data_IF_175653426656
#
_entry.id   IF_175653426656
#
_cell.length_a   1.000
_cell.length_b   1.000
_cell.length_c   1.000
_cell.angle_alpha   90.00
_cell.angle_beta   90.00
_cell.angle_gamma   90.00
#
_symmetry.space_group_name_H-M   'P 1'
#
loop_
_entity.id
_entity.type
_entity.pdbx_description
1 polymer ?
#
# COMPACT_ATOMS: atom_id res chain seq x y z
N UNK A 1 -17.07 17.55 -1.99
CA UNK A 1 -15.75 17.54 -1.82
C UNK A 1 -15.11 16.44 -1.74
N UNK A 2 -14.03 16.77 -2.58
CA UNK A 2 -12.82 15.96 -2.88
C UNK A 2 -12.25 14.91 -2.18
N UNK A 3 -12.11 13.96 -1.77
CA UNK A 3 -12.04 12.60 -1.06
C UNK A 3 -10.56 12.00 -1.47
N UNK A 4 -9.88 12.40 -2.29
CA UNK A 4 -8.65 11.88 -3.13
C UNK A 4 -7.74 12.54 -2.36
N UNK A 5 -6.26 11.52 -2.10
CA UNK A 5 -5.01 11.16 -1.72
C UNK A 5 -4.59 13.33 -1.98
N UNK A 6 -4.31 13.51 -0.79
CA UNK A 6 -3.30 14.62 -0.67
C UNK A 6 -2.19 14.33 -0.62
N UNK A 7 -1.73 14.98 -1.64
CA UNK A 7 0.04 14.43 -2.36
C UNK A 7 0.50 15.92 -2.06
N UNK A 8 1.71 15.48 -1.74
CA UNK A 8 3.21 16.29 -1.63
C UNK A 8 3.26 16.47 -2.99
N UNK A 9 3.19 15.46 -3.87
CA UNK A 9 3.34 15.81 -5.71
C UNK A 9 1.75 15.83 -5.96
N UNK A 10 1.46 16.62 -7.21
CA UNK A 10 0.04 16.00 -8.12
C UNK A 10 0.68 14.58 -8.54
N UNK A 11 0.53 13.05 -9.12
CA UNK A 11 0.66 12.53 -10.08
C UNK A 11 0.60 13.61 -11.74
N UNK A 12 1.65 13.47 -12.62
CA UNK A 12 1.02 14.03 -13.53
C UNK A 12 0.12 12.60 -14.04
N UNK A 13 -0.33 12.57 -15.02
CA UNK A 13 -1.48 11.33 -15.84
C UNK A 13 -0.46 10.79 -16.49
N UNK A 14 0.89 11.33 -17.29
CA UNK A 14 1.33 11.71 -17.83
C UNK A 14 2.65 10.07 -17.41
N UNK A 15 2.67 10.21 -16.06
CA UNK A 15 3.62 8.90 -15.33
C UNK A 15 3.26 8.28 -15.22
N UNK A 16 1.91 7.88 -15.54
CA UNK A 16 0.72 6.25 -15.41
C UNK A 16 0.65 6.03 -16.70
N UNK A 17 0.79 7.21 -17.29
CA UNK A 17 0.48 6.17 -19.07
C UNK A 17 1.52 5.75 -19.35
N UNK A 18 1.64 4.57 -19.27
CA UNK A 18 2.85 3.63 -19.80
C UNK A 18 2.77 4.38 -21.57
N UNK A 19 4.28 4.72 -21.77
CA UNK A 19 4.35 5.04 -23.33
C UNK A 19 4.34 3.73 -23.62
N UNK A 20 3.03 3.42 -24.87
CA UNK A 20 2.51 2.76 -25.36
C UNK A 20 3.32 1.65 -26.50
N UNK A 21 5.21 2.66 -26.66
CA UNK A 21 6.11 2.29 -27.60
C UNK A 21 7.15 1.61 -26.52
N UNK A 22 6.94 1.66 -25.38
CA UNK A 22 7.85 0.75 -24.42
C UNK A 22 7.10 -0.53 -23.63
N UNK A 23 5.27 -0.80 -24.24
CA UNK A 23 4.97 -1.96 -23.72
C UNK A 23 5.55 -3.07 -23.84
N UNK A 24 6.14 -3.56 -22.35
CA UNK A 24 6.63 -5.46 -22.81
C UNK A 24 5.56 -6.00 -22.93
N UNK A 25 5.97 -7.16 -23.47
CA UNK A 25 5.57 -8.54 -23.60
C UNK A 25 5.34 -9.26 -22.08
N UNK A 26 4.23 -9.89 -22.56
CA UNK A 26 4.36 -10.73 -20.54
C UNK A 26 5.30 -11.45 -20.49
N UNK A 27 6.64 -11.85 -21.39
CA UNK A 27 7.68 -12.62 -21.20
C UNK A 27 8.60 -11.97 -21.15
N UNK A 28 8.51 -10.62 -21.56
CA UNK A 28 9.75 -9.65 -20.85
C UNK A 28 9.58 -8.67 -19.92
N UNK A 29 8.30 -8.84 -19.37
CA UNK A 29 7.68 -8.43 -17.92
C UNK A 29 8.45 -9.47 -17.16
N UNK A 30 8.26 -10.90 -16.81
CA UNK A 30 8.47 -11.71 -15.96
C UNK A 30 9.87 -12.18 -16.21
N UNK A 31 10.92 -11.62 -17.23
CA UNK A 31 12.26 -11.41 -17.38
C UNK A 31 13.00 -10.54 -16.00
N UNK A 32 12.38 -9.25 -16.05
CA UNK A 32 12.70 -8.10 -15.08
C UNK A 32 12.18 -7.84 -14.19
N UNK A 33 11.15 -8.39 -13.43
CA UNK A 33 10.20 -8.61 -12.55
C UNK A 33 9.57 -9.85 -12.08
N UNK A 34 9.55 -10.11 -10.73
CA UNK A 34 8.84 -11.14 -10.14
C UNK A 34 8.65 -10.94 -8.74
N UNK A 35 6.97 -11.21 -8.56
CA UNK A 35 6.72 -10.45 -6.54
C UNK A 35 7.49 -11.33 -5.88
N UNK A 36 8.21 -10.60 -4.58
CA UNK A 36 8.27 -11.71 -3.92
C UNK A 36 6.97 -12.70 -3.14
N UNK A 37 7.33 -13.68 -2.99
CA UNK A 37 6.70 -15.29 -2.62
C UNK A 37 6.41 -14.97 -1.43
N UNK A 38 4.85 -15.08 -1.10
CA UNK A 38 3.86 -14.93 -0.56
C UNK A 38 4.62 -15.46 0.92
N UNK A 39 5.50 -16.88 1.27
CA UNK A 39 6.21 -17.71 1.88
C UNK A 39 7.67 -16.59 2.25
N UNK A 40 7.62 -15.80 1.22
CA UNK A 40 9.61 -15.14 1.73
C UNK A 40 9.34 -13.72 1.92
N UNK A 41 7.85 -13.31 2.19
CA UNK A 41 7.68 -11.54 2.79
C UNK A 41 8.30 -11.43 3.82
N UNK A 42 9.36 -10.52 3.60
CA UNK A 42 9.85 -9.76 5.19
C UNK A 42 9.32 -9.88 6.19
N UNK A 43 7.99 -9.62 6.09
CA UNK A 43 7.03 -9.14 7.35
C UNK A 43 5.86 -10.06 7.27
N UNK A 44 6.14 -11.18 6.91
CA UNK A 44 5.14 -12.11 6.73
C UNK A 44 4.55 -12.64 7.83
N UNK A 45 4.73 -12.81 9.27
CA UNK A 45 4.12 -12.88 10.67
C UNK A 45 3.39 -11.79 10.42
N UNK A 46 3.73 -10.63 10.95
CA UNK A 46 3.08 -9.46 11.28
C UNK A 46 2.02 -9.16 10.44
N UNK A 47 2.33 -9.68 9.03
CA UNK A 47 1.20 -9.57 8.15
C UNK A 47 0.01 -10.62 8.14
N UNK A 48 0.40 -11.42 8.04
CA UNK A 48 -0.89 -12.90 8.20
C UNK A 48 -1.48 -12.66 9.73
N UNK A 49 -0.79 -12.17 10.61
CA UNK A 49 -1.58 -12.27 11.84
C UNK A 49 -2.27 -13.53 12.46
N UNK A 50 -3.45 -13.61 12.74
CA UNK A 50 -4.79 -15.12 12.81
C UNK A 50 -5.15 -15.28 11.38
N UNK A 51 -5.00 -14.60 10.21
CA UNK A 51 -5.35 -14.93 8.92
C UNK A 51 -5.19 -16.64 8.53
N UNK A 52 -5.87 -17.42 8.06
CA UNK A 52 -5.45 -18.99 7.98
C UNK A 52 -4.70 -18.76 6.50
N UNK A 53 -4.21 -19.74 6.36
CA UNK A 53 -3.79 -20.04 5.06
C UNK A 53 -4.52 -19.26 3.77
N UNK A 54 -5.32 -19.52 3.59
CA UNK A 54 -6.15 -19.12 2.47
C UNK A 54 -6.72 -18.20 2.49
N UNK A 55 -7.45 -17.19 3.80
CA UNK A 55 -7.16 -16.16 4.15
C UNK A 55 -5.98 -14.79 3.37
N UNK A 56 -5.01 -15.70 3.50
CA UNK A 56 -3.56 -14.71 3.42
C UNK A 56 -3.50 -14.93 2.13
N UNK A 57 -3.25 -16.20 1.65
CA UNK A 57 -3.01 -15.98 0.06
C UNK A 57 -4.27 -15.26 -1.00
N UNK A 58 -5.67 -14.78 -0.40
CA UNK A 58 -6.44 -14.32 -1.24
C UNK A 58 -6.28 -12.76 -1.23
N UNK A 59 -5.50 -12.05 0.22
CA UNK A 59 -5.12 -11.43 0.46
C UNK A 59 -3.84 -10.89 -0.55
N UNK A 60 -3.23 -11.74 -0.68
CA UNK A 60 -1.94 -11.64 -0.99
C UNK A 60 -2.47 -11.50 -3.07
N UNK A 61 -3.21 -12.21 -3.40
CA UNK A 61 -3.38 -11.85 -4.46
C UNK A 61 -4.20 -11.03 -5.01
N UNK A 62 -5.09 -10.06 -4.28
CA UNK A 62 -5.34 -8.82 -3.97
C UNK A 62 -4.42 -7.43 -3.91
N UNK A 63 -3.82 -8.30 -3.36
CA UNK A 63 -2.70 -7.09 -3.51
C UNK A 63 -1.29 -6.99 -4.45
N UNK A 64 -1.66 -8.50 -5.60
CA UNK A 64 -0.97 -8.57 -6.41
C UNK A 64 -1.17 -8.11 -7.77
N UNK A 65 -2.87 -7.45 -7.61
CA UNK A 65 -3.26 -6.99 -8.73
C UNK A 65 -3.08 -5.71 -8.82
N UNK A 66 -2.96 -4.90 -7.30
CA UNK A 66 -2.79 -3.63 -6.78
C UNK A 66 -0.99 -3.14 -7.61
N UNK A 67 0.25 -3.91 -7.22
CA UNK A 67 1.75 -3.39 -7.38
C UNK A 67 1.87 -4.07 -9.06
N UNK A 68 1.37 -4.96 -9.53
CA UNK A 68 1.72 -5.69 -10.68
C UNK A 68 1.84 -4.18 -11.71
N UNK A 69 0.65 -3.36 -11.68
CA UNK A 69 1.10 -2.25 -12.99
C UNK A 69 2.18 -1.47 -12.52
N UNK A 70 2.58 -1.39 -11.22
CA UNK A 70 3.54 -0.55 -10.90
C UNK A 70 4.75 -0.74 -10.72
N UNK A 71 5.28 -1.98 -10.62
CA UNK A 71 6.37 -2.92 -10.27
C UNK A 71 7.52 -2.01 -11.32
N UNK A 72 7.60 -1.69 -12.41
CA UNK A 72 8.65 -1.11 -13.06
C UNK A 72 8.69 0.44 -13.25
N UNK A 73 8.15 1.07 -12.29
CA UNK A 73 7.50 2.39 -12.10
C UNK A 73 8.73 2.86 -11.05
N UNK A 74 9.01 3.97 -10.78
CA UNK A 74 9.83 4.58 -9.90
C UNK A 74 9.06 4.45 -8.57
N UNK A 75 9.93 4.66 -7.11
CA UNK A 75 9.52 4.02 -6.17
C UNK A 75 8.93 5.16 -5.45
N UNK A 76 8.36 6.47 -5.98
CA UNK A 76 7.50 7.36 -5.70
C UNK A 76 6.27 7.05 -6.42
N UNK A 77 6.15 6.54 -7.86
CA UNK A 77 5.03 6.50 -7.99
C UNK A 77 4.45 4.78 -8.00
N UNK A 78 5.16 4.21 -7.18
CA UNK A 78 4.67 2.80 -6.75
C UNK A 78 3.91 3.43 -5.14
N UNK A 79 4.72 4.10 -4.42
CA UNK A 79 4.16 4.36 -3.22
C UNK A 79 2.70 5.30 -3.74
N UNK A 80 2.33 5.84 -4.80
CA UNK A 80 1.50 6.98 -4.81
C UNK A 80 0.54 5.86 -5.34
N UNK A 81 0.48 5.11 -6.27
CA UNK A 81 -0.14 4.07 -6.79
C UNK A 81 -0.89 3.22 -6.05
N UNK A 82 0.10 2.92 -4.79
CA UNK A 82 -0.57 1.85 -3.97
C UNK A 82 -1.63 2.92 -2.92
N UNK A 83 -1.39 4.37 -2.59
CA UNK A 83 -2.18 4.79 -2.11
C UNK A 83 -3.18 4.94 -2.83
N UNK A 84 -3.26 5.46 -4.07
CA UNK A 84 -3.93 5.71 -4.76
C UNK A 84 -5.49 4.47 -4.73
N UNK A 85 -4.74 3.33 -5.12
CA UNK A 85 -5.66 1.99 -5.45
C UNK A 85 -6.80 1.94 -4.01
N UNK A 86 -5.66 1.76 -2.73
CA UNK A 86 -6.49 1.58 -1.58
C UNK A 86 -7.14 2.71 -1.24
N UNK A 87 -7.02 4.33 -1.54
CA UNK A 87 -7.79 5.17 -1.09
C UNK A 87 -9.28 5.05 -2.12
N UNK A 88 -8.97 4.19 -3.34
CA UNK A 88 -10.17 4.14 -4.19
C UNK A 88 -11.52 3.44 -3.26
N UNK A 89 -10.96 2.50 -2.85
CA UNK A 89 -11.96 1.55 -2.04
C UNK A 89 -12.75 2.19 -1.07
N UNK A 90 -12.34 3.27 -0.65
CA UNK A 90 -13.07 4.23 0.06
C UNK A 90 -13.32 5.11 -0.07
N UNK A 91 -13.35 5.28 -1.07
CA UNK A 91 -13.99 6.61 -1.67
C UNK A 91 -15.21 6.51 -2.47
N UNK A 92 -15.50 5.05 -3.20
CA UNK A 92 -16.65 4.34 -4.04
C UNK A 92 -17.43 4.06 -3.10
N UNK A 93 -16.99 4.04 -1.49
CA UNK A 93 -18.34 3.12 -0.53
C UNK A 93 -18.11 1.84 -0.22
N UNK A 94 -17.15 1.27 -0.62
CA UNK A 94 -17.04 -0.09 -0.71
C UNK A 94 -16.33 -0.43 0.77
N UNK A 95 -15.55 0.34 1.32
CA UNK A 95 -14.81 0.26 2.39
C UNK A 95 -15.70 0.50 3.83
N UNK A 96 -15.92 -0.40 4.80
CA UNK A 96 -16.50 0.09 5.90
C UNK A 96 -15.45 0.31 7.21
N UNK A 97 -15.36 1.06 7.76
CA UNK A 97 -13.76 1.27 9.13
C UNK A 97 -15.02 0.73 9.92
N UNK A 98 -13.90 -0.09 10.93
CA UNK A 98 -14.11 -1.02 11.73
C UNK A 98 -12.99 -0.97 12.85
N UNK A 99 -12.98 -1.03 14.09
CA UNK A 99 -12.09 -1.19 14.95
C UNK A 99 -12.68 -2.51 15.91
N UNK A 100 -14.03 -3.48 15.63
CA UNK A 100 -14.43 -4.31 15.88
C UNK A 100 -14.18 -5.61 15.40
N UNK A 101 -14.96 -5.32 14.05
CA UNK A 101 -14.89 -6.35 12.92
C UNK A 101 -13.74 -7.67 12.92
N UNK A 102 -14.07 -9.08 12.71
CA UNK A 102 -13.25 -9.83 12.05
C UNK A 102 -12.08 -9.46 11.08
N UNK A 103 -11.07 -9.44 11.46
CA UNK A 103 -9.99 -9.02 10.44
C UNK A 103 -9.57 -7.25 10.16
N UNK A 104 -10.09 -6.57 11.38
CA UNK A 104 -10.36 -5.11 11.61
C UNK A 104 -9.03 -4.74 10.53
N UNK A 105 -7.81 -5.27 11.34
CA UNK A 105 -6.16 -5.04 11.56
C UNK A 105 -5.43 -5.92 10.35
N UNK A 106 -6.01 -6.74 9.49
CA UNK A 106 -5.36 -7.44 8.67
C UNK A 106 -5.44 -7.25 7.02
N UNK A 107 -4.84 -7.44 6.72
CA UNK A 107 -4.74 -7.48 4.72
C UNK A 107 -5.51 -8.12 4.28
N UNK A 108 -6.31 -9.53 4.87
CA UNK A 108 -7.14 -10.12 4.97
C UNK A 108 -9.19 -9.33 4.41
N UNK A 109 -9.21 -8.61 6.12
CA UNK A 109 -9.89 -7.48 6.14
C UNK A 109 -10.33 -6.58 5.15
N UNK A 110 -9.42 -5.89 4.73
CA UNK A 110 -8.97 -5.02 3.73
C UNK A 110 -9.50 -5.25 2.35
N UNK A 111 -8.43 -5.91 1.97
CA UNK A 111 -8.92 -6.49 0.29
C UNK A 111 -10.21 -7.55 0.12
N UNK A 112 -10.02 -8.62 1.01
CA UNK A 112 -11.49 -9.67 0.72
C UNK A 112 -12.48 -8.80 1.23
N UNK A 113 -12.89 -8.51 2.67
CA UNK A 113 -13.56 -8.69 3.43
C UNK A 113 -14.56 -7.17 2.96
N UNK A 114 -13.31 -6.20 2.94
CA UNK A 114 -14.15 -4.67 3.02
C UNK A 114 -14.34 -3.67 4.08
N UNK A 115 -13.39 -4.39 5.02
CA UNK A 115 -13.46 -3.60 6.69
C UNK A 115 -12.11 -3.45 7.35
N UNK A 116 -12.03 -2.31 7.96
CA UNK A 116 -10.88 -2.25 7.70
C UNK A 116 -10.37 -1.14 9.03
N UNK A 117 -9.88 -0.70 10.03
CA UNK A 117 -9.05 0.28 10.81
C UNK A 117 -8.22 1.07 10.02
N UNK A 118 -7.54 1.91 10.84
CA UNK A 118 -5.98 2.70 10.17
C UNK A 118 -5.24 1.59 10.51
N UNK A 119 -5.03 0.77 11.27
CA UNK A 119 -3.99 -0.51 11.11
C UNK A 119 -4.47 -1.41 9.84
N UNK A 120 -5.63 -1.81 9.72
CA UNK A 120 -5.82 -2.16 8.60
C UNK A 120 -5.50 -2.08 7.50
N UNK A 121 -5.57 -0.57 7.12
CA UNK A 121 -4.68 -0.10 6.10
C UNK A 121 -3.53 -0.17 5.99
N UNK A 122 -2.84 0.10 7.04
CA UNK A 122 -1.35 0.16 7.14
C UNK A 122 -0.97 -1.58 6.89
N UNK A 123 -1.60 -2.36 7.31
CA UNK A 123 -0.84 -3.63 6.67
C UNK A 123 -1.30 -4.36 5.39
N UNK A 124 -2.12 -3.21 4.94
CA UNK A 124 -2.58 -3.82 3.53
C UNK A 124 -1.66 -3.30 2.50
N UNK A 125 -1.04 -1.92 2.67
CA UNK A 125 -0.17 -0.97 2.45
C UNK A 125 1.05 -1.79 2.34
N UNK A 126 1.82 -2.32 3.56
CA UNK A 126 2.98 -2.87 3.96
C UNK A 126 2.82 -4.18 3.42
N UNK A 127 1.77 -5.11 2.74
CA UNK A 127 1.62 -6.29 2.01
C UNK A 127 1.81 -5.36 0.63
N UNK A 128 1.40 -4.63 0.16
CA UNK A 128 2.56 -4.35 -1.07
C UNK A 128 3.58 -3.91 -1.24
N UNK A 129 3.99 -2.86 -0.32
CA UNK A 129 5.13 -2.89 -0.35
C UNK A 129 6.23 -4.25 0.20
N UNK A 130 6.08 -5.19 0.72
CA UNK A 130 6.82 -6.38 0.52
C UNK A 130 6.97 -6.65 -0.32
N UNK A 131 5.70 -7.11 -1.11
CA UNK A 131 5.77 -7.95 -2.50
C UNK A 131 6.61 -7.08 -3.63
N UNK A 132 6.79 -5.96 -3.27
CA UNK A 132 7.38 -5.06 -3.94
C UNK A 132 9.19 -5.04 -3.63
N UNK A 133 9.45 -5.41 -2.45
CA UNK A 133 10.38 -5.26 -1.61
C UNK A 133 11.07 -4.23 -0.98
N UNK A 134 10.25 -3.44 -1.02
CA UNK A 134 10.00 -1.92 -0.44
C UNK A 134 10.44 -2.15 0.85
N UNK A 135 11.43 -1.77 1.68
CA UNK A 135 11.08 -1.59 2.99
C UNK A 135 10.50 -0.52 3.26
N UNK A 136 9.77 -0.37 5.00
CA UNK A 136 8.83 0.78 5.29
C UNK A 136 8.99 0.23 7.29
N UNK A 137 8.86 1.11 7.70
CA UNK A 137 7.98 1.57 9.07
C UNK A 137 7.00 1.54 9.61
N UNK A 138 6.20 0.37 9.62
CA UNK A 138 4.91 0.45 10.54
C UNK A 138 4.79 1.78 11.80
N UNK A 139 4.34 2.58 11.75
CA UNK A 139 4.32 3.88 12.36
C UNK A 139 3.14 3.77 13.30
N UNK A 140 3.51 3.25 14.84
CA UNK A 140 2.48 3.07 15.59
C UNK A 140 1.85 1.84 15.43
N UNK A 141 2.42 0.85 15.43
CA UNK A 141 1.64 -0.48 15.65
C UNK A 141 1.71 -0.84 16.63
N UNK A 142 0.26 -1.46 16.66
CA UNK A 142 -0.39 -2.14 17.81
C UNK A 142 -0.71 -0.78 19.12
N UNK A 143 -0.76 0.28 18.36
CA UNK A 143 -1.16 1.57 19.26
C UNK A 143 -2.23 1.95 18.96
N UNK A 144 -3.19 3.09 19.88
CA UNK A 144 -4.74 3.43 20.00
C UNK A 144 -4.13 4.65 19.06
N UNK A 145 -3.17 5.22 17.99
CA UNK A 145 -2.70 5.86 17.56
C UNK A 145 -3.49 6.14 16.00
N UNK A 146 -3.36 7.13 15.20
CA UNK A 146 -3.82 6.35 13.88
C UNK A 146 -2.12 5.85 13.34
N UNK A 147 -2.15 4.75 12.02
CA UNK A 147 -0.94 4.03 11.81
C UNK A 147 -1.17 4.55 10.45
N UNK A 148 0.17 4.56 9.93
CA UNK A 148 0.64 4.47 8.56
C UNK A 148 2.14 3.79 8.07
N UNK A 149 2.18 3.68 7.29
CA UNK A 149 3.28 3.26 6.43
C UNK A 149 4.53 4.41 6.03
N UNK A 150 5.88 4.23 6.86
CA UNK A 150 7.06 5.09 6.80
C UNK A 150 8.08 4.78 5.82
N UNK A 151 8.38 4.94 4.87
CA UNK A 151 8.85 4.19 3.42
C UNK A 151 10.56 5.33 3.17
N UNK A 152 11.70 4.61 3.87
CA UNK A 152 13.00 5.25 3.45
C UNK A 152 13.12 5.31 1.71
N UNK A 153 13.27 6.90 1.11
CA UNK A 153 13.99 7.27 -0.07
C UNK A 153 15.18 6.55 -0.26
N UNK A 154 15.83 6.88 -1.86
CA UNK A 154 17.12 6.38 -2.33
C UNK A 154 18.08 7.75 -1.90
N UNK A 155 16.96 8.65 -1.91
CA UNK A 155 17.45 10.13 -1.64
C UNK A 155 18.38 10.07 -0.29
N UNK A 156 17.65 9.40 0.54
CA UNK A 156 17.93 9.62 2.19
C UNK A 156 16.64 9.77 3.03
N UNK A 157 15.64 11.11 2.61
CA UNK A 157 14.31 11.45 2.86
C UNK A 157 13.58 9.84 3.62
N UNK A 158 12.32 10.36 3.86
CA UNK A 158 11.17 9.47 3.80
C UNK A 158 10.12 9.99 3.43
N UNK A 159 9.43 8.73 3.09
CA UNK A 159 7.83 9.18 2.53
C UNK A 159 6.52 8.44 3.39
N UNK A 160 6.05 9.17 3.47
CA UNK A 160 4.53 8.70 3.92
C UNK A 160 3.43 7.97 3.21
N UNK A 161 3.23 7.05 3.50
CA UNK A 161 2.53 6.52 2.46
C UNK A 161 0.78 5.76 3.25
N UNK A 162 0.02 6.74 3.51
CA UNK A 162 -0.97 6.38 4.13
C UNK A 162 -2.55 6.77 3.48
N UNK A 163 -3.44 5.92 2.70
CA UNK A 163 -4.49 5.90 1.95
C UNK A 163 -5.90 6.48 3.05
N UNK A 164 -5.36 5.98 4.30
CA UNK A 164 -6.54 6.29 5.52
C UNK A 164 -6.41 7.97 5.90
N UNK A 165 -4.97 8.08 5.99
CA UNK A 165 -4.88 9.89 6.23
C UNK A 165 -4.87 10.23 5.23
N UNK A 166 -5.14 10.00 4.11
CA UNK A 166 -5.10 11.24 2.87
C UNK A 166 -4.06 11.88 2.52
N UNK A 167 -2.88 10.91 2.85
CA UNK A 167 -1.48 11.74 2.48
C UNK A 167 -0.86 10.21 1.77
N UNK A 168 0.37 11.10 0.89
CA UNK A 168 1.04 9.92 -0.12
C UNK A 168 1.90 11.42 -0.44
N UNK A 169 3.14 11.59 0.08
CA UNK A 169 4.92 12.29 0.07
C UNK A 169 5.73 12.78 0.62
N UNK A 170 6.55 13.30 1.09
CA UNK A 170 7.45 13.35 1.70
C UNK A 170 7.21 14.13 3.06
N UNK A 171 8.11 13.26 3.81
CA UNK A 171 7.51 13.23 5.46
C UNK A 171 8.19 14.78 5.79
N UNK A 172 6.93 15.56 6.13
CA UNK A 172 7.56 17.18 6.46
C UNK A 172 8.46 17.18 7.54
N UNK A 173 9.26 18.46 8.09
CA UNK A 173 9.86 18.71 9.03
C UNK A 173 9.30 19.97 10.19
N UNK A 174 9.18 19.19 11.49
CA UNK A 174 10.00 17.88 11.71
C UNK A 174 9.11 17.07 11.36
N UNK A 175 9.55 16.07 11.74
CA UNK A 175 9.03 14.64 11.48
C UNK A 175 7.68 14.32 12.32
N UNK A 176 6.73 14.32 11.43
CA UNK A 176 5.27 14.14 11.62
C UNK A 176 4.04 14.12 10.61
N UNK A 177 3.39 12.75 11.10
CA UNK A 177 2.47 13.01 9.72
C UNK A 177 1.19 14.34 9.80
N UNK A 178 1.56 15.07 8.39
CA UNK A 178 0.37 16.39 8.06
C UNK A 178 -0.97 16.14 8.54
N UNK A 179 -1.32 15.92 8.94
CA UNK A 179 -3.00 14.86 9.72
C UNK A 179 -2.62 14.96 11.34
N UNK A 180 -1.56 14.39 11.88
CA UNK A 180 -1.79 13.36 12.88
C UNK A 180 -0.99 13.67 13.69
#
# INVERSE_FOLDING_TARGET
LDHGIDEGRKPSADGIAGDDELSLTEAQFSSVWSPVAINKLTHYKSLKRKCTDEEFAQAYQEALKVVTPLALMSREDQLYGIASALRAVVDDGSMAYSMEANHYNDPYGYFVLRTASCAGCARATALCLDILGIPYEHVNENQWSHQWCRVPMEDGSYWICDAFGLYCGPEPEPYQHPYF
#
